data_IF_384021527944
#
_entry.id   IF_384021527944
#
_cell.length_a   1.000
_cell.length_b   1.000
_cell.length_c   1.000
_cell.angle_alpha   90.00
_cell.angle_beta   90.00
_cell.angle_gamma   90.00
#
_symmetry.space_group_name_H-M   'P 1'
#
loop_
_entity.id
_entity.type
_entity.pdbx_description
1 polymer ?
#
# COMPACT_ATOMS: atom_id res chain seq x y z
N UNK A 1 7.80 5.53 -10.99
CA UNK A 1 7.47 6.78 -11.25
C UNK A 1 8.73 7.42 -10.68
N UNK A 2 8.68 8.19 -11.60
CA UNK A 2 10.26 9.11 -11.25
C UNK A 2 9.90 10.52 -10.65
N UNK A 3 9.76 10.08 -9.43
CA UNK A 3 9.69 10.87 -8.31
C UNK A 3 10.57 10.76 -7.46
N UNK A 4 11.71 11.63 -7.19
CA UNK A 4 12.58 11.74 -5.59
C UNK A 4 11.11 11.83 -4.90
N UNK A 5 11.46 10.82 -4.06
CA UNK A 5 11.44 10.73 -2.90
C UNK A 5 11.76 11.14 -1.52
N UNK A 6 12.53 11.44 -2.13
CA UNK A 6 13.90 12.03 -0.25
C UNK A 6 13.13 13.59 -0.24
N UNK A 7 12.76 14.05 -0.96
CA UNK A 7 12.51 15.08 -0.72
C UNK A 7 10.90 15.24 -0.04
N UNK A 8 10.16 14.18 0.05
CA UNK A 8 8.76 14.31 0.88
C UNK A 8 9.57 13.13 2.52
N UNK A 9 10.83 13.19 2.72
CA UNK A 9 10.66 12.44 4.16
C UNK A 9 10.09 13.08 5.03
N UNK A 10 9.42 12.42 6.07
CA UNK A 10 8.72 12.80 7.14
C UNK A 10 7.53 13.19 7.23
N UNK A 11 6.90 13.34 5.86
CA UNK A 11 5.95 13.43 5.28
C UNK A 11 4.97 12.40 5.82
N UNK A 12 3.37 12.70 5.97
CA UNK A 12 2.55 11.96 5.64
C UNK A 12 1.96 11.32 4.56
N UNK A 13 1.71 9.98 4.24
CA UNK A 13 1.27 9.46 2.79
C UNK A 13 0.14 8.89 3.17
N UNK A 14 -0.87 9.13 2.26
CA UNK A 14 -1.93 8.16 2.18
C UNK A 14 -1.74 7.18 0.41
N UNK A 15 -2.01 5.91 0.86
CA UNK A 15 -1.32 5.28 -0.24
C UNK A 15 -2.39 4.40 -0.57
N UNK A 16 -3.32 4.40 -1.64
CA UNK A 16 -3.80 3.12 -2.45
C UNK A 16 -2.79 2.29 -3.05
N UNK A 17 -3.32 0.67 -2.74
CA UNK A 17 -2.60 -0.28 -3.70
C UNK A 17 -3.45 -0.98 -4.64
N UNK A 18 -2.41 -1.37 -5.49
CA UNK A 18 -3.61 -2.07 -6.46
C UNK A 18 -3.81 -2.86 -6.23
N UNK A 19 -5.48 -3.41 -7.00
CA UNK A 19 -6.60 -4.23 -6.20
C UNK A 19 -6.01 -5.69 -6.50
N UNK A 20 -5.56 -6.31 -5.51
CA UNK A 20 -5.33 -7.79 -5.39
C UNK A 20 -6.87 -8.35 -6.48
N UNK A 21 -6.68 -8.91 -7.26
CA UNK A 21 -7.54 -10.04 -7.44
C UNK A 21 -7.31 -11.19 -7.34
N UNK A 22 -8.49 -11.62 -6.73
CA UNK A 22 -9.03 -12.81 -6.07
C UNK A 22 -10.05 -13.86 -6.83
N UNK A 23 -9.46 -14.94 -7.11
CA UNK A 23 -10.67 -16.15 -7.17
C UNK A 23 -10.57 -16.92 -6.25
N UNK A 24 -11.73 -16.84 -5.67
CA UNK A 24 -12.36 -17.97 -5.03
C UNK A 24 -12.42 -19.58 -5.56
N UNK A 25 -11.43 -20.17 -5.70
CA UNK A 25 -11.74 -21.67 -6.22
C UNK A 25 -13.19 -22.66 -5.45
N UNK A 26 -14.36 -21.85 -5.66
CA UNK A 26 -15.41 -22.97 -5.22
C UNK A 26 -15.78 -24.33 -5.75
N UNK A 27 -16.19 -25.24 -5.09
CA UNK A 27 -16.40 -26.63 -6.01
C UNK A 27 -17.20 -26.50 -7.35
N UNK A 28 -17.99 -25.23 -7.37
CA UNK A 28 -18.58 -25.43 -8.82
C UNK A 28 -18.56 -24.20 -9.66
N UNK A 29 -18.80 -24.19 -10.86
CA UNK A 29 -18.20 -23.00 -12.03
C UNK A 29 -19.24 -21.96 -11.55
N UNK A 30 -20.56 -22.11 -10.63
CA UNK A 30 -21.08 -20.77 -10.95
C UNK A 30 -21.09 -20.06 -9.55
N UNK A 31 -19.72 -20.60 -8.52
CA UNK A 31 -19.69 -19.99 -7.47
C UNK A 31 -18.36 -19.21 -7.32
N UNK A 32 -18.27 -18.53 -8.43
CA UNK A 32 -16.56 -18.11 -8.59
C UNK A 32 -17.41 -16.51 -8.65
N UNK A 33 -16.84 -15.39 -7.37
CA UNK A 33 -17.28 -14.38 -7.15
C UNK A 33 -15.70 -13.79 -7.24
N UNK A 34 -15.71 -13.01 -8.54
CA UNK A 34 -14.63 -11.93 -8.83
C UNK A 34 -14.92 -10.86 -7.55
N UNK A 35 -13.69 -10.95 -6.17
CA UNK A 35 -13.26 -9.65 -5.46
C UNK A 35 -12.38 -8.74 -5.48
N UNK A 36 -13.04 -7.83 -5.48
CA UNK A 36 -11.76 -6.99 -5.42
C UNK A 36 -11.46 -5.83 -4.20
N UNK A 37 -10.31 -6.51 -3.63
CA UNK A 37 -9.98 -5.58 -2.43
C UNK A 37 -8.92 -4.29 -2.78
N UNK A 38 -9.48 -3.43 -2.64
CA UNK A 38 -8.87 -2.11 -2.11
C UNK A 38 -7.88 -1.43 -0.84
N UNK A 39 -6.70 -1.78 -0.71
CA UNK A 39 -6.34 -1.70 0.18
C UNK A 39 -5.52 -0.42 0.42
N UNK A 40 -5.48 0.48 1.27
CA UNK A 40 -5.72 1.34 2.24
C UNK A 40 -4.22 1.62 2.66
N UNK A 41 -3.01 2.28 2.69
CA UNK A 41 -2.29 2.34 3.74
C UNK A 41 -1.37 3.60 4.12
N UNK A 42 -1.92 4.19 5.41
CA UNK A 42 -1.28 5.57 5.80
C UNK A 42 -0.48 5.49 6.64
N UNK A 43 0.59 6.37 6.50
CA UNK A 43 1.77 6.85 7.39
C UNK A 43 2.73 8.00 7.26
N UNK A 44 3.61 7.95 8.09
CA UNK A 44 5.04 8.92 7.97
C UNK A 44 5.48 8.52 7.02
N UNK A 45 6.29 8.56 6.02
CA UNK A 45 7.39 8.43 5.09
C UNK A 45 9.02 8.61 6.28
N UNK A 46 9.24 7.38 6.16
CA UNK A 46 10.52 7.67 7.05
C UNK A 46 11.48 7.40 6.26
N UNK A 47 11.72 6.55 4.99
CA UNK A 47 12.93 6.40 4.02
C UNK A 47 12.36 5.48 2.63
N UNK A 48 12.80 6.21 1.90
CA UNK A 48 12.43 5.29 0.02
C UNK A 48 13.64 4.73 0.02
N UNK A 49 13.91 3.85 -0.54
CA UNK A 49 14.34 2.20 -1.25
C UNK A 49 14.16 2.68 -2.92
N UNK A 50 15.35 2.31 -3.52
CA UNK A 50 14.71 1.95 -4.65
C UNK A 50 14.15 0.71 -5.27
N UNK A 51 13.51 0.18 -4.02
CA UNK A 51 12.24 -0.84 -4.94
C UNK A 51 10.91 -0.08 -3.84
N UNK A 52 10.91 0.44 -3.36
CA UNK A 52 9.70 0.70 -2.15
C UNK A 52 10.03 1.99 -1.40
N UNK A 53 8.81 2.32 -0.08
CA UNK A 53 8.49 2.98 0.12
C UNK A 53 8.53 2.29 1.98
N UNK A 54 9.18 2.81 2.75
CA UNK A 54 9.11 2.50 4.68
C UNK A 54 7.74 3.72 5.47
N UNK A 55 7.24 3.36 5.35
CA UNK A 55 6.03 4.13 6.11
C UNK A 55 6.02 3.29 7.76
N UNK A 56 6.10 4.74 8.69
CA UNK A 56 5.43 4.40 9.98
C UNK A 56 4.46 4.63 10.76
N UNK A 57 3.53 3.87 11.18
CA UNK A 57 2.06 4.41 11.16
C UNK A 57 2.13 3.87 13.19
N UNK A 58 0.72 3.96 13.78
CA UNK A 58 0.40 4.05 14.86
C UNK A 58 -1.40 3.66 15.10
N UNK A 59 -1.53 2.07 15.34
CA UNK A 59 -2.50 1.89 15.92
C UNK A 59 -2.65 0.92 16.92
N UNK A 60 -3.75 1.24 17.79
CA UNK A 60 -3.43 0.46 19.31
C UNK A 60 -2.42 0.96 20.27
N UNK A 61 -2.01 2.21 19.85
CA UNK A 61 -0.56 2.84 20.85
C UNK A 61 0.43 1.98 20.12
N UNK A 62 0.64 0.89 18.94
CA UNK A 62 1.80 0.02 19.18
C UNK A 62 2.23 1.09 17.43
N UNK A 63 3.58 1.30 17.51
CA UNK A 63 4.55 1.52 15.96
C UNK A 63 4.40 0.59 15.51
N UNK A 64 4.18 0.50 14.05
CA UNK A 64 3.98 -0.60 13.06
C UNK A 64 5.32 0.06 11.63
N UNK A 65 6.17 -0.63 11.29
CA UNK A 65 6.97 -0.46 9.96
C UNK A 65 5.93 -0.85 9.23
N UNK A 66 5.95 -0.37 7.51
CA UNK A 66 5.55 -0.92 6.57
C UNK A 66 6.39 -0.66 5.44
N UNK A 67 6.44 -1.58 4.89
CA UNK A 67 7.14 -1.69 3.68
C UNK A 67 6.39 -1.52 2.77
N UNK A 68 6.34 -1.25 1.77
CA UNK A 68 5.21 -1.23 0.13
C UNK A 68 5.65 -0.37 -0.98
N UNK A 69 6.36 -2.04 -1.72
CA UNK A 69 7.12 -2.11 -3.29
C UNK A 69 6.06 -0.88 -4.03
N UNK A 70 7.13 -0.27 -5.02
CA UNK A 70 6.21 0.20 -5.99
C UNK A 70 5.38 -0.03 -6.71
N UNK A 71 5.48 -1.53 -7.48
CA UNK A 71 4.98 -2.47 -8.00
C UNK A 71 3.40 -2.46 -7.53
N UNK A 72 3.09 -2.10 -6.65
CA UNK A 72 1.90 -2.35 -5.62
C UNK A 72 1.30 -0.91 -5.42
N UNK A 73 1.97 0.01 -5.35
CA UNK A 73 1.04 1.40 -5.36
C UNK A 73 0.35 1.54 -6.82
N UNK A 74 -0.73 2.05 -6.05
CA UNK A 74 -1.81 2.63 -7.43
C UNK A 74 -1.64 4.11 -7.71
N UNK A 75 -1.87 4.89 -6.32
CA UNK A 75 -1.60 5.98 -6.34
C UNK A 75 -1.24 6.51 -4.60
N UNK A 76 -0.68 8.05 -4.74
CA UNK A 76 0.14 8.50 -3.18
C UNK A 76 -0.89 9.97 -3.54
N UNK A 77 -0.80 9.96 -2.24
CA UNK A 77 -1.63 11.31 -1.71
C UNK A 77 -0.46 12.06 -0.62
N UNK A 78 -0.02 12.96 -0.75
CA UNK A 78 1.15 13.81 0.03
C UNK A 78 0.56 14.80 1.13
N UNK A 79 0.93 15.08 2.04
CA UNK A 79 0.53 16.08 3.50
C UNK A 79 2.06 16.50 4.00
#
# INVERSE_FOLDING_TARGET
MNLDWNQFLGKSLNITMNENYGVVYGKNDEEHPTFYEIVFKSGKLLSAYNEGLLLESSREQQQYKIFIPYSSIKCVEIF
#
